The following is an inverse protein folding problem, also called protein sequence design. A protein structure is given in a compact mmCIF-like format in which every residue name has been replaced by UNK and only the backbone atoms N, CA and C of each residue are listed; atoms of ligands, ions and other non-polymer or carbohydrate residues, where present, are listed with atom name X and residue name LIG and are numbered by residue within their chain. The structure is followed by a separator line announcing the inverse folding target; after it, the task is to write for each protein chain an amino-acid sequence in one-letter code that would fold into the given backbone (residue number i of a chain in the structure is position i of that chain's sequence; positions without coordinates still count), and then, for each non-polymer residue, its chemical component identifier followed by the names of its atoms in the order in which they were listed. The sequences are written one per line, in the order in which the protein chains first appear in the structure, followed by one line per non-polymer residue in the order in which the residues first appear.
data_IF_767939758034
#
_entry.id   IF_767939758034
#
_cell.length_a   1.000
_cell.length_b   1.000
_cell.length_c   1.000
_cell.angle_alpha   90.00
_cell.angle_beta   90.00
_cell.angle_gamma   90.00
#
_symmetry.space_group_name_H-M   'P 1'
#
loop_
_entity.id
_entity.type
_entity.pdbx_description
1 polymer ?
#
# COMPACT_ATOMS: atom_id res chain seq x y z
N UNK A 1 -34.14 2.28 8.64
CA UNK A 1 -33.42 1.62 8.42
C UNK A 1 -31.98 2.08 8.06
N UNK A 2 -32.62 3.24 6.97
CA UNK A 2 -31.47 4.53 6.10
C UNK A 2 -30.97 5.15 7.44
N UNK A 3 -31.49 5.70 8.32
CA UNK A 3 -30.85 6.96 9.25
C UNK A 3 -30.03 5.44 10.21
N UNK A 4 -30.24 4.84 10.62
CA UNK A 4 -29.35 4.01 11.49
C UNK A 4 -28.23 3.58 10.54
N UNK A 5 -28.14 3.62 9.49
CA UNK A 5 -27.07 2.97 8.65
C UNK A 5 -26.03 3.90 8.71
N UNK A 6 -26.72 5.67 8.19
CA UNK A 6 -26.07 7.04 8.07
C UNK A 6 -25.27 6.87 9.42
N UNK A 7 -26.45 6.94 10.99
CA UNK A 7 -25.83 7.35 11.71
C UNK A 7 -24.71 6.63 12.10
N UNK A 8 -24.31 4.99 11.96
CA UNK A 8 -23.69 3.59 12.28
C UNK A 8 -22.49 4.23 11.85
N UNK A 9 -22.20 4.54 10.33
CA UNK A 9 -21.41 4.79 9.27
C UNK A 9 -20.86 6.31 9.58
N UNK A 10 -21.69 7.51 9.94
CA UNK A 10 -20.61 8.65 10.50
C UNK A 10 -20.09 8.29 11.84
N UNK A 11 -20.41 7.64 12.53
CA UNK A 11 -19.93 7.53 13.94
C UNK A 11 -18.50 6.36 13.95
N UNK A 12 -18.51 5.48 13.25
CA UNK A 12 -16.91 4.88 12.99
C UNK A 12 -16.11 5.61 12.09
N UNK A 13 -16.73 6.49 11.00
CA UNK A 13 -15.63 7.32 10.53
C UNK A 13 -15.18 8.46 11.62
N UNK A 14 -15.84 8.86 12.54
CA UNK A 14 -15.68 10.09 12.89
C UNK A 14 -14.93 9.21 14.41
N UNK A 15 -15.16 8.36 14.72
CA UNK A 15 -14.04 7.47 15.47
C UNK A 15 -12.63 7.55 15.04
N UNK A 16 -12.45 6.73 13.93
CA UNK A 16 -11.34 6.25 12.85
C UNK A 16 -10.65 8.05 12.96
N UNK A 17 -11.10 8.91 12.66
CA UNK A 17 -10.43 10.15 13.14
C UNK A 17 -10.02 10.58 14.30
N UNK A 18 -10.39 10.02 15.40
CA UNK A 18 -9.45 10.24 16.66
C UNK A 18 -8.81 9.28 16.26
N UNK A 19 -8.96 8.01 16.20
CA UNK A 19 -7.69 6.67 16.16
C UNK A 19 -6.22 7.58 15.74
N UNK A 20 -6.57 8.05 14.53
CA UNK A 20 -5.71 8.92 13.77
C UNK A 20 -5.01 10.09 14.23
N UNK A 21 -5.57 10.69 15.22
CA UNK A 21 -5.27 12.04 15.65
C UNK A 21 -4.46 11.35 16.83
N UNK A 22 -5.05 10.21 17.91
CA UNK A 22 -4.64 9.84 18.98
C UNK A 22 -3.60 8.76 18.54
N UNK A 23 -3.46 8.22 17.46
CA UNK A 23 -2.19 7.36 16.93
C UNK A 23 -0.52 7.81 17.27
N UNK A 24 -0.30 9.16 17.17
CA UNK A 24 0.64 9.82 17.52
C UNK A 24 1.08 9.57 18.77
N UNK A 25 0.29 9.90 20.04
CA UNK A 25 0.72 9.93 21.46
C UNK A 25 0.38 8.15 21.63
N UNK A 26 -0.21 7.59 21.22
CA UNK A 26 -0.25 6.09 21.61
C UNK A 26 0.37 5.40 21.12
N UNK A 27 1.36 5.97 20.27
CA UNK A 27 2.06 5.01 19.70
C UNK A 27 1.57 3.68 18.74
N UNK A 28 0.04 3.30 18.85
CA UNK A 28 -0.49 2.30 18.15
C UNK A 28 -1.05 2.55 17.11
N UNK A 29 -1.02 2.28 15.53
CA UNK A 29 -0.91 2.39 14.63
C UNK A 29 -2.54 2.51 14.33
N UNK A 30 -3.29 3.27 14.08
CA UNK A 30 -4.76 3.88 13.59
C UNK A 30 -5.20 2.64 12.91
N UNK A 31 -4.29 2.16 12.20
CA UNK A 31 -5.11 0.60 11.42
C UNK A 31 -5.43 -0.53 12.13
N UNK A 32 -4.92 -0.70 13.29
CA UNK A 32 -4.94 -1.56 14.13
C UNK A 32 -6.08 -1.45 14.84
N UNK A 33 -6.28 -0.16 15.13
CA UNK A 33 -7.77 0.36 15.77
C UNK A 33 -8.76 0.14 14.75
N UNK A 34 -8.41 0.40 13.67
CA UNK A 34 -9.38 0.39 12.68
C UNK A 34 -10.33 -1.17 12.70
N UNK A 35 -9.18 -2.15 12.28
CA UNK A 35 -9.40 -3.34 12.30
C UNK A 35 -10.29 -3.82 13.42
N UNK A 36 -10.12 -3.58 14.60
CA UNK A 36 -10.53 -3.66 15.71
C UNK A 36 -12.27 -3.14 15.62
N UNK A 37 -12.25 -1.69 15.47
CA UNK A 37 -13.56 -1.22 15.51
C UNK A 37 -14.52 -1.88 14.33
N UNK A 38 -13.87 -2.36 13.62
CA UNK A 38 -14.59 -3.04 12.56
C UNK A 38 -15.08 -4.42 13.08
N UNK A 39 -14.09 -5.20 13.37
CA UNK A 39 -14.54 -6.57 14.23
C UNK A 39 -14.98 -6.59 15.29
N UNK A 40 -15.72 -5.34 16.11
CA UNK A 40 -16.37 -5.40 17.35
C UNK A 40 -17.63 -5.25 17.00
N UNK A 41 -17.83 -4.29 15.31
CA UNK A 41 -19.00 -3.57 15.22
C UNK A 41 -19.20 -4.78 14.23
N UNK A 42 -18.91 -5.94 13.98
CA UNK A 42 -19.77 -7.70 13.24
C UNK A 42 -20.06 -8.08 14.43
N UNK A 43 -19.23 -8.62 15.63
CA UNK A 43 -19.73 -8.99 16.75
C UNK A 43 -20.62 -7.86 17.39
N UNK A 44 -20.88 -7.00 17.65
CA UNK A 44 -22.43 -5.97 17.97
C UNK A 44 -23.37 -6.32 17.19
N UNK A 45 -23.21 -6.60 15.74
CA UNK A 45 -24.35 -6.60 14.63
C UNK A 45 -24.95 -8.00 15.13
N UNK A 46 -23.92 -9.07 15.42
CA UNK A 46 -24.55 -10.32 15.47
C UNK A 46 -25.09 -10.89 16.57
N UNK A 47 -24.52 -9.69 18.07
CA UNK A 47 -25.74 -10.31 18.73
C UNK A 47 -26.95 -9.82 19.36
N UNK A 48 -26.67 -8.08 18.47
CA UNK A 48 -27.92 -7.53 17.80
C UNK A 48 -29.03 -7.92 17.20
N UNK A 49 -28.25 -8.85 16.42
CA UNK A 49 -29.33 -9.99 15.06
C UNK A 49 -29.14 -8.72 14.05
N UNK A 50 -28.65 -7.57 13.62
CA UNK A 50 -28.90 -6.64 13.04
C UNK A 50 -28.48 -7.39 11.47
N UNK A 51 -29.74 -7.57 10.82
CA UNK A 51 -29.07 -7.94 9.24
C UNK A 51 -28.72 -6.85 8.82
N UNK A 52 -27.50 -7.13 8.31
CA UNK A 52 -26.61 -6.15 7.22
C UNK A 52 -26.42 -6.72 6.07
N UNK A 53 -26.46 -6.36 4.95
CA UNK A 53 -26.72 -7.26 3.66
C UNK A 53 -24.54 -7.33 3.12
N UNK A 54 -24.68 -8.66 2.52
CA UNK A 54 -23.17 -8.91 1.93
C UNK A 54 -22.66 -7.92 2.06
N UNK A 55 -21.24 -7.13 2.54
CA UNK A 55 -20.44 -6.65 2.02
C UNK A 55 -19.11 -6.75 1.52
N UNK A 56 -19.20 -7.77 1.21
CA UNK A 56 -18.12 -8.81 0.66
C UNK A 56 -17.28 -8.39 -0.72
N UNK A 57 -18.72 -7.90 -1.35
CA UNK A 57 -18.18 -7.16 -2.82
C UNK A 57 -17.74 -6.10 -2.78
N UNK A 58 -17.67 -4.84 -1.29
CA UNK A 58 -17.45 -4.17 -1.88
C UNK A 58 -15.97 -3.67 -1.64
N UNK A 59 -15.70 -4.84 -0.88
CA UNK A 59 -13.84 -4.94 -0.20
C UNK A 59 -12.90 -4.73 -1.36
N UNK A 60 -12.89 -5.41 -2.76
CA UNK A 60 -12.05 -5.64 -4.10
C UNK A 60 -12.35 -3.53 -4.54
N UNK A 61 -13.43 -3.39 -4.49
CA UNK A 61 -13.22 -2.05 -5.23
C UNK A 61 -12.81 -0.82 -4.37
N UNK A 62 -13.33 -0.92 -2.57
CA UNK A 62 -13.08 0.50 -1.97
C UNK A 62 -11.13 0.01 -1.96
N UNK A 63 -10.81 -1.18 -1.69
CA UNK A 63 -9.62 -1.53 -1.19
C UNK A 63 -8.64 -1.21 -3.05
N UNK A 64 -9.36 -1.39 -3.58
CA UNK A 64 -8.81 -0.95 -5.33
C UNK A 64 -8.52 1.04 -5.44
N UNK A 65 -9.95 1.32 -4.89
CA UNK A 65 -9.95 3.09 -4.81
C UNK A 65 -8.71 3.66 -3.92
N UNK A 66 -8.67 2.78 -2.82
CA UNK A 66 -7.78 3.12 -1.66
C UNK A 66 -6.39 2.87 -1.97
N UNK A 67 -5.88 1.96 -2.75
CA UNK A 67 -4.57 1.65 -3.39
C UNK A 67 -4.31 3.03 -4.28
N UNK A 68 -5.27 3.38 -5.61
CA UNK A 68 -4.95 4.09 -5.97
C UNK A 68 -4.57 5.68 -5.62
N UNK A 69 -5.08 5.90 -4.71
CA UNK A 69 -5.13 7.14 -4.02
C UNK A 69 -4.06 7.39 -2.73
N UNK A 70 -3.91 5.98 -2.06
CA UNK A 70 -2.55 5.81 -1.32
C UNK A 70 -1.29 6.34 -1.79
N UNK A 71 -1.27 5.41 -3.00
CA UNK A 71 0.05 5.55 -4.01
C UNK A 71 0.20 6.92 -4.47
N UNK A 72 -0.90 7.54 -5.34
CA UNK A 72 -0.68 9.01 -5.66
C UNK A 72 -0.38 9.99 -4.41
N UNK A 73 -0.89 9.64 -2.86
CA UNK A 73 -0.81 10.65 -1.46
C UNK A 73 0.81 10.50 -1.34
N UNK A 74 1.30 9.02 -1.14
CA UNK A 74 2.13 8.73 -1.11
C UNK A 74 3.65 9.68 -2.26
N UNK A 75 3.28 9.26 -3.42
CA UNK A 75 4.29 9.23 -4.19
C UNK A 75 4.06 11.42 -4.59
N UNK A 76 2.75 11.76 -4.39
CA UNK A 76 3.03 13.72 -4.33
C UNK A 76 4.04 14.04 -2.99
N UNK A 77 4.54 13.41 -1.70
CA UNK A 77 5.21 13.63 -1.31
C UNK A 77 6.66 13.37 -1.21
N UNK A 78 6.78 12.39 -2.18
CA UNK A 78 8.18 12.26 -2.38
C UNK A 78 8.97 13.48 -3.81
N UNK A 79 9.82 13.78 -3.13
CA UNK A 79 10.67 14.73 -3.29
C UNK A 79 11.71 14.30 -4.61
N UNK A 80 11.99 14.52 -5.69
CA UNK A 80 13.06 14.02 -6.34
C UNK A 80 14.24 14.87 -6.47
N UNK A 81 14.79 15.29 -5.37
CA UNK A 81 15.92 15.86 -5.06
C UNK A 81 17.59 15.25 -5.62
N UNK A 82 18.02 16.18 -5.90
CA UNK A 82 19.43 14.97 -6.40
C UNK A 82 20.47 15.11 -4.82
N UNK A 83 20.02 15.61 -3.71
CA UNK A 83 20.55 15.84 -2.72
C UNK A 83 19.71 14.51 -1.69
N UNK A 84 18.81 13.94 -2.36
CA UNK A 84 18.29 12.52 -1.75
C UNK A 84 18.57 11.45 -2.15
N UNK A 85 19.09 11.21 -3.63
CA UNK A 85 19.95 10.43 -4.38
C UNK A 85 20.35 9.35 -2.95
N UNK A 86 21.06 9.45 -2.30
CA UNK A 86 21.55 8.26 -1.64
C UNK A 86 20.33 7.54 -0.86
N UNK A 87 19.22 8.42 -0.33
CA UNK A 87 18.45 7.88 0.18
C UNK A 87 17.22 6.83 -0.61
N UNK A 88 16.53 7.76 -1.99
CA UNK A 88 16.15 6.77 -2.97
C UNK A 88 16.81 5.53 -3.44
N UNK A 89 17.92 5.27 -3.65
CA UNK A 89 19.19 4.44 -4.12
C UNK A 89 18.52 3.46 -2.78
N UNK A 90 19.40 3.66 -1.70
CA UNK A 90 19.23 2.62 -0.32
C UNK A 90 17.73 2.18 -0.64
N UNK A 91 16.87 2.78 -0.25
CA UNK A 91 14.99 2.56 0.09
C UNK A 91 14.89 1.88 -1.32
N UNK A 92 15.30 2.11 -2.20
CA UNK A 92 15.03 1.22 -3.93
C UNK A 92 15.42 -0.07 -3.45
N UNK A 93 16.62 -0.11 -3.31
CA UNK A 93 16.98 -1.50 -2.68
C UNK A 93 16.59 -2.29 -2.02
N UNK A 94 15.98 -1.45 -0.68
CA UNK A 94 15.75 -2.33 0.26
C UNK A 94 14.11 -2.60 0.16
N UNK A 95 13.11 -1.59 -0.78
CA UNK A 95 12.39 -2.53 -1.07
C UNK A 95 12.36 -3.97 -2.22
N UNK A 96 13.50 -3.71 -3.15
CA UNK A 96 13.28 -4.45 -4.22
C UNK A 96 13.81 -6.07 -3.54
N UNK A 97 14.75 -5.94 -2.91
CA UNK A 97 15.80 -7.21 -2.75
C UNK A 97 15.55 -7.89 -1.78
N UNK A 98 14.80 -7.41 -1.03
CA UNK A 98 13.98 -7.98 0.58
C UNK A 98 12.69 -8.86 0.15
N UNK A 99 12.43 -7.90 -1.10
CA UNK A 99 11.16 -8.32 -1.39
C UNK A 99 11.18 -10.13 -2.24
N UNK A 100 11.85 -9.66 -3.40
CA UNK A 100 12.28 -10.56 -3.82
C UNK A 100 12.65 -12.29 -3.42
N UNK A 101 13.50 -12.22 -2.70
CA UNK A 101 14.95 -12.98 -1.87
C UNK A 101 13.18 -13.97 -0.65
N UNK A 102 12.47 -12.75 0.11
CA UNK A 102 11.46 -13.18 0.87
C UNK A 102 10.34 -13.95 -0.10
N UNK A 103 10.20 -13.63 -1.45
CA UNK A 103 9.02 -14.12 -1.98
C UNK A 103 9.44 -15.74 -2.21
N UNK A 104 11.08 -15.30 -3.04
CA UNK A 104 11.69 -16.91 -3.67
C UNK A 104 11.65 -18.27 -2.52
N UNK A 105 12.20 -17.64 -1.37
CA UNK A 105 12.53 -18.06 0.00
C UNK A 105 11.33 -19.03 0.16
N UNK A 106 9.92 -18.17 0.75
CA UNK A 106 9.09 -18.93 1.01
C UNK A 106 8.39 -19.63 -0.22
N UNK A 107 8.56 -19.59 -1.29
CA UNK A 107 7.77 -20.04 -2.55
C UNK A 107 8.52 -21.37 -2.37
N UNK A 108 10.24 -21.51 -2.06
CA UNK A 108 10.62 -22.91 -2.21
C UNK A 108 10.32 -23.87 -0.82
N UNK A 109 10.10 -22.92 0.27
CA UNK A 109 9.41 -24.43 1.25
C UNK A 109 8.22 -24.63 1.41
N UNK A 110 7.41 -23.53 0.76
CA UNK A 110 5.70 -24.32 0.24
C UNK A 110 6.11 -25.11 -0.66
N UNK A 111 6.56 -24.78 -1.79
CA UNK A 111 6.95 -26.28 -2.98
C UNK A 111 7.60 -27.41 -2.54
N UNK A 112 8.68 -27.28 -1.65
CA UNK A 112 8.88 -28.94 -1.15
C UNK A 112 8.01 -29.32 0.03
N UNK A 113 7.26 -28.47 0.99
CA UNK A 113 6.36 -29.10 2.05
C UNK A 113 5.34 -29.77 1.09
N UNK A 114 5.00 -28.71 0.48
CA UNK A 114 3.10 -29.13 -0.30
C UNK A 114 3.23 -29.83 -1.62
N UNK A 115 3.89 -29.52 -1.87
CA UNK A 115 4.67 -30.34 -3.54
C UNK A 115 3.68 -29.57 -4.87
N UNK A 116 3.37 -28.49 -4.69
CA UNK A 116 2.38 -27.22 -5.07
C UNK A 116 3.22 -26.79 -6.70
N UNK A 117 3.50 -25.95 -7.55
CA UNK A 117 3.97 -25.94 -8.83
C UNK A 117 5.28 -24.72 -8.14
N UNK A 118 6.24 -24.44 -8.23
CA UNK A 118 6.97 -23.35 -7.78
C UNK A 118 6.03 -21.74 -8.18
N UNK A 119 5.83 -21.71 -9.85
CA UNK A 119 5.12 -20.84 -9.71
C UNK A 119 4.04 -20.11 -8.70
N UNK A 120 3.11 -21.11 -8.81
CA UNK A 120 1.97 -20.42 -7.65
C UNK A 120 2.02 -20.70 -6.28
N UNK A 121 3.08 -21.11 -5.63
CA UNK A 121 3.68 -20.89 -4.95
C UNK A 121 4.49 -19.25 -4.36
N UNK A 122 4.63 -18.95 -5.88
CA UNK A 122 5.50 -17.48 -5.77
C UNK A 122 3.92 -16.69 -6.03
N UNK A 123 3.15 -16.82 -6.71
CA UNK A 123 2.18 -15.69 -6.55
C UNK A 123 1.59 -15.55 -5.18
N UNK A 124 1.34 -17.01 -4.50
CA UNK A 124 0.85 -16.65 -3.39
C UNK A 124 1.52 -15.97 -2.13
N UNK A 125 3.06 -15.65 -2.44
CA UNK A 125 3.86 -15.76 -1.35
C UNK A 125 4.02 -14.02 -1.81
N UNK A 126 4.17 -13.55 -3.04
CA UNK A 126 4.27 -12.31 -2.50
C UNK A 126 3.68 -11.14 -2.06
N UNK A 127 2.70 -11.45 -1.84
CA UNK A 127 1.56 -10.86 -1.34
C UNK A 127 1.98 -10.28 0.02
N UNK A 128 2.59 -10.80 1.14
CA UNK A 128 3.80 -11.04 1.77
C UNK A 128 4.61 -10.19 2.09
N UNK A 129 5.47 -9.90 1.11
CA UNK A 129 6.63 -10.05 0.66
C UNK A 129 6.42 -8.35 0.60
N UNK A 130 5.57 -7.35 0.41
CA UNK A 130 4.99 -6.00 0.32
C UNK A 130 4.97 -5.24 1.86
N UNK A 131 5.74 -4.39 1.99
CA UNK A 131 5.57 -3.53 3.26
C UNK A 131 4.18 -2.64 2.68
N UNK A 132 3.52 -2.76 3.64
CA UNK A 132 2.43 -1.57 3.14
C UNK A 132 2.72 -0.06 3.48
N UNK A 133 2.64 0.53 2.75
CA UNK A 133 2.96 2.36 2.71
C UNK A 133 1.60 2.95 3.60
N UNK A 134 0.12 2.36 3.20
CA UNK A 134 -1.22 2.78 3.82
C UNK A 134 -0.61 2.35 5.54
N UNK A 135 0.53 1.86 5.95
CA UNK A 135 0.09 1.61 7.79
C UNK A 135 1.46 2.43 7.83
N UNK A 136 2.58 1.98 7.01
CA UNK A 136 4.38 2.80 7.54
C UNK A 136 4.12 4.26 7.13
N UNK A 137 3.48 4.89 6.03
CA UNK A 137 3.45 6.45 5.92
C UNK A 137 3.36 7.15 7.34
N UNK A 138 1.57 6.88 7.54
CA UNK A 138 1.24 7.61 8.74
C UNK A 138 1.97 7.32 10.37
N UNK A 139 2.65 5.93 10.05
CA UNK A 139 3.24 5.38 11.79
C UNK A 139 5.02 6.20 11.48
N UNK A 140 5.20 6.48 10.27
CA UNK A 140 6.56 7.28 10.20
C UNK A 140 6.45 8.96 10.46
N UNK A 141 5.58 9.38 10.80
CA UNK A 141 5.38 10.94 10.81
C UNK A 141 6.21 11.90 11.82
N UNK A 142 6.19 11.01 13.18
CA UNK A 142 7.11 11.70 14.26
C UNK A 142 8.95 11.17 14.17
N UNK A 143 9.00 10.49 13.20
CA UNK A 143 10.57 9.86 13.13
C UNK A 143 11.34 11.17 12.54
N UNK A 144 12.51 11.56 12.84
CA UNK A 144 13.84 11.95 12.17
C UNK A 144 13.12 12.16 11.11
N UNK A 145 13.70 13.05 10.03
CA UNK A 145 13.40 13.88 8.84
C UNK A 145 13.69 12.24 7.62
N UNK A 146 15.32 11.97 7.97
CA UNK A 146 15.90 10.87 7.40
C UNK A 146 15.48 9.66 7.25
N UNK A 147 14.67 8.91 8.57
CA UNK A 147 14.00 7.73 8.64
C UNK A 147 12.71 8.23 7.78
N UNK A 148 11.91 9.01 8.34
CA UNK A 148 10.69 9.29 7.73
C UNK A 148 10.37 9.06 5.63
N UNK A 149 11.49 9.67 5.35
CA UNK A 149 11.82 10.20 4.06
C UNK A 149 12.15 8.47 3.72
N UNK A 150 13.25 7.68 4.41
CA UNK A 150 13.51 6.41 3.85
C UNK A 150 11.99 5.88 4.17
N UNK A 151 10.92 5.73 5.09
CA UNK A 151 10.31 4.75 5.18
C UNK A 151 9.62 5.09 4.04
N UNK A 152 8.91 5.93 3.74
CA UNK A 152 8.05 6.51 2.65
C UNK A 152 8.50 6.32 1.45
N UNK A 153 9.72 6.33 0.94
CA UNK A 153 10.63 5.85 -0.50
C UNK A 153 9.69 4.41 -0.17
N UNK A 154 10.81 3.42 0.72
CA UNK A 154 10.51 2.22 0.75
C UNK A 154 9.21 1.45 0.78
N UNK A 155 8.50 2.03 1.26
CA UNK A 155 6.95 1.28 1.17
C UNK A 155 6.32 1.72 -0.19
N UNK A 156 6.62 3.07 -0.58
CA UNK A 156 5.72 3.16 -1.86
C UNK A 156 6.11 2.88 -2.75
N UNK A 157 7.79 2.63 -3.10
CA UNK A 157 8.28 1.65 -4.11
C UNK A 157 7.78 -0.12 -3.95
N UNK A 158 7.95 -0.48 -2.31
CA UNK A 158 7.67 -1.93 -2.17
C UNK A 158 6.09 -2.25 -2.98
N UNK A 159 5.32 -1.30 -2.71
CA UNK A 159 3.81 -1.45 -3.06
C UNK A 159 3.74 -1.63 -4.31
N UNK A 160 4.74 -0.67 -5.37
CA UNK A 160 4.64 -0.79 -6.83
C UNK A 160 5.22 -1.78 -7.15
N UNK A 161 6.42 -2.03 -6.81
CA UNK A 161 7.75 -3.47 -7.51
C UNK A 161 6.99 -4.78 -6.83
N UNK A 162 5.89 -4.61 -5.70
CA UNK A 162 5.10 -5.89 -5.35
C UNK A 162 4.07 -6.18 -6.63
N UNK A 163 3.10 -5.24 -6.41
CA UNK A 163 1.76 -5.63 -7.56
C UNK A 163 3.03 -5.93 -8.84
N UNK A 164 3.93 -5.17 -9.52
CA UNK A 164 4.38 -5.65 -10.84
C UNK A 164 5.24 -6.98 -10.89
N UNK A 165 5.62 -7.31 -9.78
CA UNK A 165 6.12 -8.89 -10.20
C UNK A 165 5.03 -9.93 -9.73
N UNK A 166 4.02 -9.18 -8.68
CA UNK A 166 2.90 -10.49 -8.18
C UNK A 166 1.99 -10.26 -9.80
N UNK A 167 1.75 -9.18 -11.01
CA UNK A 167 1.18 -9.45 -12.10
C UNK A 167 1.70 -10.05 -13.33
N UNK A 168 3.15 -9.45 -12.78
CA UNK A 168 3.90 -10.67 -13.89
C UNK A 168 3.68 -12.02 -13.87
N UNK A 169 4.02 -12.72 -12.52
CA UNK A 169 4.04 -14.19 -12.39
C UNK A 169 2.46 -14.51 -12.36
N UNK A 170 1.23 -13.89 -12.01
CA UNK A 170 0.17 -14.28 -12.33
C UNK A 170 -0.61 -14.19 -13.64
N UNK A 171 -0.14 -13.32 -14.22
CA UNK A 171 -0.13 -13.13 -15.67
C UNK A 171 -0.18 -14.02 -17.22
N UNK A 172 1.50 -14.75 -16.75
CA UNK A 172 2.45 -15.12 -17.77
C UNK A 172 2.11 -16.85 -16.81
N UNK A 173 1.77 -17.26 -18.05
CA UNK A 173 1.24 -18.97 -18.07
C UNK A 173 2.52 -19.56 -17.81
N UNK A 174 3.93 -19.77 -18.80
CA UNK A 174 5.08 -19.77 -18.52
C UNK A 174 6.28 -18.52 -18.36
N UNK A 175 7.37 -18.72 -17.53
CA UNK A 175 8.16 -18.15 -17.81
C UNK A 175 8.96 -18.40 -18.29
N UNK A 176 9.36 -18.09 -19.38
CA UNK A 176 10.48 -18.30 -20.53
C UNK A 176 10.70 -16.23 -20.86
N UNK A 177 11.94 -16.51 -21.66
CA UNK A 177 12.58 -15.27 -22.14
C UNK A 177 11.39 -14.49 -23.08
N UNK A 178 10.55 -15.20 -23.63
CA UNK A 178 9.38 -14.54 -24.74
C UNK A 178 8.67 -13.26 -24.15
N UNK A 179 8.02 -14.46 -22.92
CA UNK A 179 7.22 -13.62 -21.77
C UNK A 179 7.51 -12.87 -20.98
N UNK A 180 9.80 -12.63 -20.72
CA UNK A 180 9.78 -11.58 -20.32
C UNK A 180 10.12 -10.15 -21.25
N UNK A 181 10.55 -10.51 -22.15
CA UNK A 181 10.40 -9.12 -23.53
C UNK A 181 8.85 -8.90 -23.72
N UNK A 182 8.27 -9.71 -23.36
CA UNK A 182 6.83 -8.85 -23.96
C UNK A 182 6.16 -8.32 -22.87
N UNK A 183 6.59 -8.87 -21.85
CA UNK A 183 6.59 -8.06 -20.31
C UNK A 183 7.41 -6.24 -20.30
N UNK A 184 8.22 -6.83 -20.38
CA UNK A 184 9.45 -5.87 -20.41
C UNK A 184 8.81 -4.22 -21.77
N UNK A 185 7.88 -4.89 -23.14
CA UNK A 185 7.35 -3.99 -23.94
C UNK A 185 6.20 -3.34 -22.99
N UNK A 186 5.28 -4.28 -22.31
CA UNK A 186 4.42 -3.81 -21.75
C UNK A 186 4.75 -2.29 -20.53
N UNK A 187 5.49 -2.70 -19.89
CA UNK A 187 6.46 -1.85 -19.05
C UNK A 187 6.42 -0.24 -19.33
N UNK A 188 7.35 -0.46 -20.96
CA UNK A 188 7.58 0.46 -22.09
C UNK A 188 6.50 0.95 -22.60
N UNK A 189 5.31 0.58 -22.78
CA UNK A 189 4.07 1.04 -23.39
C UNK A 189 3.12 1.82 -21.96
N UNK A 190 3.37 1.44 -21.29
CA UNK A 190 2.74 2.38 -19.88
C UNK A 190 3.93 3.06 -19.25
N UNK A 191 4.84 3.61 -19.41
CA UNK A 191 5.31 4.41 -18.85
C UNK A 191 5.14 5.42 -20.32
N UNK A 192 5.13 5.27 -21.30
CA UNK A 192 4.95 6.39 -22.56
C UNK A 192 3.32 6.84 -22.40
N UNK A 193 2.61 6.06 -22.00
CA UNK A 193 1.10 6.03 -21.92
C UNK A 193 0.80 7.26 -20.57
N UNK A 194 1.87 6.79 -19.36
CA UNK A 194 1.93 7.38 -18.40
C UNK A 194 2.27 8.80 -17.99
N UNK A 195 3.33 8.78 -18.87
CA UNK A 195 3.81 10.01 -19.49
C UNK A 195 2.78 11.44 -20.38
N UNK A 196 2.56 10.67 -21.33
CA UNK A 196 1.09 11.40 -21.90
C UNK A 196 0.10 11.84 -21.17
N UNK A 197 -0.58 11.14 -20.19
CA UNK A 197 -1.14 11.14 -19.41
C UNK A 197 -1.08 12.43 -18.28
N UNK A 198 0.06 11.89 -18.21
CA UNK A 198 0.32 12.89 -17.22
C UNK A 198 0.86 14.43 -17.29
N UNK A 199 1.05 14.33 -18.78
CA UNK A 199 1.47 16.10 -19.29
C UNK A 199 -0.25 16.51 -19.50
N UNK A 200 -0.94 15.76 -20.00
CA UNK A 200 -2.59 16.53 -20.27
C UNK A 200 -3.32 16.37 -19.01
N UNK A 201 -3.18 15.65 -18.11
CA UNK A 201 -3.78 15.77 -16.26
C UNK A 201 -3.75 17.22 -15.95
N UNK A 202 -1.96 17.67 -16.17
CA UNK A 202 -1.35 18.58 -15.12
C UNK A 202 -1.76 19.67 -15.96
N UNK A 203 -1.92 19.77 -17.65
CA UNK A 203 -2.42 21.01 -18.27
C UNK A 203 -3.99 21.50 -18.14
N UNK A 204 -4.49 20.14 -17.24
CA UNK A 204 -5.85 20.70 -16.64
C UNK A 204 -5.97 20.64 -15.44
N UNK A 205 -5.12 20.32 -14.61
CA UNK A 205 -4.82 21.14 -13.44
C UNK A 205 -4.85 22.69 -13.15
N UNK A 206 -3.61 23.11 -14.14
CA UNK A 206 -3.50 24.84 -14.57
C UNK A 206 -4.46 25.64 -15.15
N UNK A 207 -5.54 24.87 -16.29
CA UNK A 207 -6.06 25.63 -16.66
C UNK A 207 -7.67 25.85 -16.98
N UNK A 208 -8.33 24.29 -15.94
CA UNK A 208 -9.53 24.63 -15.80
C UNK A 208 -9.71 25.86 -14.34
N UNK A 209 -10.07 26.53 -14.67
CA UNK A 209 -10.86 27.58 -13.34
C UNK A 209 -12.05 27.55 -12.81
N UNK A 210 -12.32 26.44 -13.23
CA UNK A 210 -13.26 26.03 -12.48
C UNK A 210 -13.45 25.40 -10.87
N UNK A 211 -14.34 25.82 -10.05
CA UNK A 211 -13.83 25.64 -8.21
C UNK A 211 -13.96 23.93 -8.26
N UNK A 212 -15.23 23.21 -9.29
CA UNK A 212 -15.09 22.08 -8.85
C UNK A 212 -13.85 21.32 -9.96
N UNK A 213 -12.62 21.34 -9.85
CA UNK A 213 -11.53 20.94 -10.95
C UNK A 213 -10.73 19.65 -10.23
N UNK A 214 -10.53 19.27 -9.31
CA UNK A 214 -9.99 17.93 -8.81
C UNK A 214 -10.53 16.57 -8.98
N UNK A 215 -11.94 16.44 -8.30
CA UNK A 215 -12.53 15.53 -8.67
C UNK A 215 -12.57 14.71 -9.56
N UNK A 216 -12.86 15.62 -11.19
CA UNK A 216 -12.78 15.16 -12.26
C UNK A 216 -11.29 14.73 -12.60
N UNK A 217 -10.15 15.33 -12.23
CA UNK A 217 -8.91 14.77 -12.15
C UNK A 217 -8.81 13.39 -11.43
N UNK A 218 -9.11 13.63 -10.38
CA UNK A 218 -8.62 11.89 -9.46
C UNK A 218 -9.72 11.24 -10.00
N UNK A 219 -10.90 11.05 -11.11
CA UNK A 219 -11.77 10.18 -11.47
C UNK A 219 -10.90 10.14 -12.31
N UNK A 220 -10.50 10.53 -13.05
CA UNK A 220 -9.64 10.77 -14.38
C UNK A 220 -8.67 9.65 -14.09
N UNK A 221 -7.91 9.91 -13.35
CA UNK A 221 -6.77 8.91 -12.55
C UNK A 221 -7.16 7.62 -12.47
N UNK A 222 -8.45 7.34 -11.69
CA UNK A 222 -8.89 5.85 -11.40
C UNK A 222 -9.42 5.44 -12.56
N UNK A 223 -9.99 6.06 -14.00
CA UNK A 223 -10.52 5.61 -14.80
C UNK A 223 -9.16 5.36 -15.93
N UNK A 224 -8.01 6.13 -15.87
CA UNK A 224 -6.80 5.69 -16.53
C UNK A 224 -6.25 4.04 -16.04
N UNK A 225 -6.16 3.85 -14.32
CA UNK A 225 -6.08 2.83 -13.78
C UNK A 225 -7.05 1.67 -14.05
N UNK A 226 -7.92 1.95 -14.19
CA UNK A 226 -9.07 0.68 -14.75
C UNK A 226 -9.14 0.54 -16.06
N UNK A 227 -8.69 1.30 -16.85
CA UNK A 227 -8.47 1.20 -18.32
C UNK A 227 -7.16 0.53 -18.41
N UNK A 228 -5.92 0.77 -17.96
CA UNK A 228 -4.48 0.00 -18.02
C UNK A 228 -4.78 -1.26 -17.22
N UNK A 229 -5.84 -1.81 -16.51
CA UNK A 229 -6.23 -3.00 -15.77
C UNK A 229 -6.89 -3.86 -16.57
N UNK A 230 -7.61 -3.32 -17.51
CA UNK A 230 -8.44 -3.89 -18.51
C UNK A 230 -7.16 -4.78 -19.62
N UNK A 231 -6.37 -3.90 -20.09
CA UNK A 231 -5.41 -4.23 -20.98
C UNK A 231 -4.24 -5.27 -20.32
N UNK A 232 -4.10 -5.51 -19.17
CA UNK A 232 -3.08 -6.42 -17.92
C UNK A 232 -1.92 -5.21 -18.07
N UNK A 233 -2.11 -3.86 -18.21
CA UNK A 233 -1.13 -3.37 -18.09
C UNK A 233 -0.87 -2.87 -16.33
N UNK A 234 0.65 -2.61 -15.91
CA UNK A 234 0.49 -2.13 -14.59
C UNK A 234 0.49 -0.42 -13.86
N UNK A 235 -0.95 -0.48 -14.08
CA UNK A 235 -1.49 0.95 -13.94
C UNK A 235 -0.87 2.03 -13.03
N UNK A 236 -0.41 1.09 -11.76
CA UNK A 236 0.19 1.56 -10.63
C UNK A 236 1.33 2.05 -10.80
N UNK A 237 2.06 1.95 -12.11
CA UNK A 237 3.35 3.08 -12.45
C UNK A 237 2.89 3.95 -13.49
N UNK A 238 1.69 4.61 -13.64
CA UNK A 238 1.16 5.68 -14.56
C UNK A 238 0.53 6.59 -13.23
N UNK A 239 -0.04 6.10 -12.06
CA UNK A 239 -0.18 6.74 -10.76
C UNK A 239 1.19 7.47 -10.06
N UNK A 240 1.87 6.58 -9.74
CA UNK A 240 3.51 6.86 -9.68
C UNK A 240 3.72 7.90 -10.17
N UNK A 241 4.20 8.31 -11.52
CA UNK A 241 4.90 9.24 -12.42
C UNK A 241 3.97 10.29 -12.38
N UNK A 242 2.62 9.96 -12.15
CA UNK A 242 1.37 11.40 -12.21
C UNK A 242 1.72 12.06 -10.92
N UNK A 243 2.40 11.07 -10.08
CA UNK A 243 2.00 12.02 -8.69
C UNK A 243 3.84 12.96 -8.33
N UNK A 244 4.29 11.76 -8.52
CA UNK A 244 6.56 12.26 -8.49
C UNK A 244 6.27 13.48 -9.60
N UNK A 245 5.57 13.21 -10.99
CA UNK A 245 5.35 14.53 -11.69
C UNK A 245 5.06 15.64 -11.02
N UNK A 246 3.89 15.68 -10.83
CA UNK A 246 3.11 16.72 -9.82
C UNK A 246 3.81 16.89 -8.60
N UNK A 247 4.39 16.62 -7.77
CA UNK A 247 4.70 16.70 -6.30
C UNK A 247 6.44 17.45 -6.71
N UNK A 248 6.66 17.32 -7.88
CA UNK A 248 8.43 17.91 -8.51
C UNK A 248 8.05 18.78 -9.18
N UNK A 249 7.00 19.45 -9.91
CA UNK A 249 7.06 20.29 -10.88
C UNK A 249 8.09 21.77 -10.78
N UNK A 250 8.40 21.68 -9.45
CA UNK A 250 9.10 23.14 -9.13
C UNK A 250 10.51 23.04 -9.48
N UNK A 251 10.81 21.80 -9.13
CA UNK A 251 12.50 21.26 -9.56
C UNK A 251 12.67 20.80 -10.78
N UNK A 252 11.48 20.14 -11.66
CA UNK A 252 11.35 20.57 -13.01
C UNK A 252 11.69 21.58 -13.73
N UNK A 253 11.43 22.75 -13.11
CA UNK A 253 11.44 23.97 -14.14
C UNK A 253 12.20 24.49 -14.93
N UNK A 254 14.04 23.96 -14.78
CA UNK A 254 14.73 23.47 -16.02
C UNK A 254 14.44 23.29 -17.19
N UNK A 255 12.84 22.42 -17.45
CA UNK A 255 12.53 21.62 -18.63
C UNK A 255 11.74 23.04 -19.33
N UNK A 256 12.38 23.47 -20.66
CA UNK A 256 11.66 24.83 -20.97
C UNK A 256 10.24 24.46 -21.60
N UNK A 257 9.96 23.39 -21.37
CA UNK A 257 8.21 22.26 -21.94
C UNK A 257 7.65 23.41 -20.18
N UNK A 258 7.89 22.71 -19.31
CA UNK A 258 7.44 23.31 -17.87
C UNK A 258 6.81 24.38 -17.83
N UNK A 259 7.97 25.91 -18.25
CA UNK A 259 7.65 27.17 -17.83
C UNK A 259 6.45 27.76 -18.03
N UNK A 260 5.81 26.66 -19.60
CA UNK A 260 4.61 27.20 -20.16
C UNK A 260 3.33 26.88 -19.21
N UNK A 261 3.78 25.87 -17.95
CA UNK A 261 2.41 25.81 -16.85
C UNK A 261 2.69 26.79 -15.94
N UNK A 262 3.40 28.27 -16.17
CA UNK A 262 3.18 29.49 -15.03
C UNK A 262 3.29 29.00 -13.38
N UNK A 263 4.63 28.49 -13.15
CA UNK A 263 5.05 27.62 -12.17
C UNK A 263 4.47 28.15 -10.41
N UNK A 264 4.84 29.19 -10.68
CA UNK A 264 4.01 29.88 -9.46
C UNK A 264 2.58 29.67 -9.20
N UNK A 265 1.72 29.47 -9.39
CA UNK A 265 0.24 29.24 -9.92
C UNK A 265 0.15 27.73 -9.70
N UNK A 266 0.83 27.06 -10.16
CA UNK A 266 0.73 25.76 -10.31
C UNK A 266 1.55 25.12 -9.09
N UNK A 267 1.88 25.62 -8.74
CA UNK A 267 2.37 25.34 -7.04
C UNK A 267 1.24 24.94 -6.00
N UNK A 268 0.53 26.46 -6.08
CA UNK A 268 -0.89 26.20 -5.38
C UNK A 268 -1.52 25.48 -5.45
N UNK A 269 -2.02 25.54 -6.62
CA UNK A 269 -2.96 24.43 -7.08
C UNK A 269 -2.39 22.62 -6.89
N UNK A 270 -1.43 22.74 -7.10
CA UNK A 270 -0.61 20.89 -6.49
C UNK A 270 -0.79 21.11 -4.96
N UNK A 271 -0.71 22.20 -4.23
CA UNK A 271 -0.85 21.92 -2.67
C UNK A 271 -2.20 21.65 -2.04
N UNK A 272 -3.16 22.11 -3.11
CA UNK A 272 -4.92 22.51 -2.59
C UNK A 272 -5.18 21.00 -3.37
N UNK A 273 -4.66 20.59 -4.24
CA UNK A 273 -4.97 19.29 -4.86
C UNK A 273 -4.77 17.86 -3.66
N UNK A 274 -3.02 18.36 -3.87
CA UNK A 274 -2.33 17.30 -2.50
C UNK A 274 -3.12 17.18 -1.28
N UNK A 275 -3.92 18.54 -0.28
CA UNK A 275 -4.65 18.25 0.65
C UNK A 275 -5.84 17.64 0.60
N UNK A 276 -6.63 17.56 -0.82
CA UNK A 276 -7.74 16.69 -0.90
C UNK A 276 -7.16 15.41 -1.05
N UNK A 277 -6.15 14.59 -1.81
CA UNK A 277 -5.75 13.76 -1.65
C UNK A 277 -6.10 13.09 -0.67
N UNK A 278 -4.68 13.78 0.26
CA UNK A 278 -4.64 13.12 1.51
C UNK A 278 -6.03 12.80 2.16
N UNK A 279 -6.85 14.10 2.30
CA UNK A 279 -8.44 13.76 2.78
C UNK A 279 -9.10 12.42 2.24
N UNK A 280 -9.37 12.47 1.19
CA UNK A 280 -9.89 11.38 0.45
C UNK A 280 -9.36 9.89 0.79
N UNK A 281 -7.78 9.86 0.72
CA UNK A 281 -7.30 8.74 0.70
C UNK A 281 -7.56 8.33 2.43
N UNK A 282 -7.46 9.50 3.29
CA UNK A 282 -7.57 9.06 4.79
C UNK A 282 -9.04 8.26 4.57
N UNK A 283 -10.21 8.84 4.54
CA UNK A 283 -11.61 8.61 4.50
C UNK A 283 -11.51 6.90 4.10
N UNK A 284 -11.02 6.88 2.43
CA UNK A 284 -11.05 5.61 2.38
C UNK A 284 -10.17 4.36 2.55
N UNK A 285 -9.26 4.75 3.25
CA UNK A 285 -8.53 3.45 4.39
C UNK A 285 -9.41 3.38 5.51
N UNK A 286 -9.51 4.25 5.92
CA UNK A 286 -10.27 4.38 6.97
C UNK A 286 -11.79 3.40 6.59
N UNK A 287 -12.53 3.04 5.72
CA UNK A 287 -13.37 2.78 4.95
C UNK A 287 -13.13 1.23 4.95
N UNK A 288 -11.77 1.26 4.29
CA UNK A 288 -11.69 -0.45 3.75
C UNK A 288 -10.79 -1.23 4.94
N UNK A 289 -10.18 -0.45 6.03
CA UNK A 289 -10.19 -1.00 7.23
C UNK A 289 -10.85 -1.33 8.17
N UNK A 290 -12.11 -1.14 8.14
CA UNK A 290 -13.41 -1.51 9.23
C UNK A 290 -14.00 -2.31 8.32
N UNK A 291 -14.04 -1.79 6.91
CA UNK A 291 -15.05 -3.00 6.44
C UNK A 291 -13.89 -4.57 6.43
N UNK A 292 -12.93 -4.35 6.47
CA UNK A 292 -11.93 -5.91 6.31
C UNK A 292 -12.23 -6.23 7.86
N UNK A 293 -11.98 -5.70 8.64
CA UNK A 293 -12.34 -5.67 10.24
C UNK A 293 -13.74 -6.71 10.42
N UNK A 294 -14.65 -5.77 9.60
CA UNK A 294 -15.98 -6.20 10.20
C UNK A 294 -16.05 -7.72 9.20
N UNK A 295 -15.26 -7.95 8.05
CA UNK A 295 -15.43 -9.59 7.84
C UNK A 295 -14.58 -10.27 8.04
N UNK A 296 -13.90 -10.16 9.45
CA UNK A 296 -13.15 -10.61 10.09
C UNK A 296 -14.35 -11.60 10.93
N UNK A 297 -13.70 -13.18 11.21
CA UNK A 297 -14.53 -14.29 11.82
C UNK A 297 -13.58 -14.28 12.94
N UNK A 298 -14.03 -14.50 14.34
CA UNK A 298 -13.27 -15.23 15.30
C UNK A 298 -12.49 -16.40 14.98
N UNK A 299 -12.86 -16.85 14.34
CA UNK A 299 -11.99 -18.39 13.89
C UNK A 299 -10.96 -18.22 13.33
N UNK A 300 -11.36 -17.36 12.24
CA UNK A 300 -9.96 -17.18 11.58
C UNK A 300 -8.57 -16.35 12.13
N UNK A 301 -9.09 -15.30 13.19
CA UNK A 301 -8.12 -15.00 13.87
C UNK A 301 -6.84 -15.84 14.61
N UNK A 302 -7.91 -17.23 15.16
CA UNK A 302 -7.59 -17.83 16.04
C UNK A 302 -6.81 -19.61 15.62
N UNK A 303 -6.82 -19.62 14.09
CA UNK A 303 -6.93 -20.61 13.49
C UNK A 303 -5.50 -21.07 13.56
N UNK A 304 -5.29 -22.19 14.61
CA UNK A 304 -3.89 -23.29 14.97
C UNK A 304 -3.23 -23.72 13.94
N UNK A 305 -3.80 -23.75 12.41
CA UNK A 305 -3.44 -24.61 11.62
C UNK A 305 -2.37 -23.59 10.87
N UNK A 306 -2.61 -22.04 10.79
CA UNK A 306 -1.98 -20.80 10.24
C UNK A 306 -1.15 -20.67 11.02
N UNK A 307 -1.70 -20.76 11.94
CA UNK A 307 -0.48 -19.61 13.51
C UNK A 307 0.74 -20.27 13.27
N UNK A 308 1.14 -21.49 13.35
CA UNK A 308 2.85 -21.59 13.05
C UNK A 308 3.33 -21.44 11.54
N UNK A 309 2.50 -21.48 10.27
CA UNK A 309 2.67 -20.61 9.07
C UNK A 309 2.86 -19.39 9.16
N UNK A 310 2.02 -18.11 9.85
CA UNK A 310 2.12 -17.21 10.23
C UNK A 310 3.26 -16.76 11.12
N UNK A 311 3.89 -17.08 12.33
CA UNK A 311 5.19 -16.88 12.80
C UNK A 311 6.29 -17.41 12.11
N UNK A 312 6.05 -18.48 10.97
CA UNK A 312 7.74 -18.67 10.22
C UNK A 312 7.60 -17.15 9.18
N UNK A 313 6.42 -17.03 8.41
CA UNK A 313 6.24 -15.91 7.70
C UNK A 313 6.85 -14.54 8.00
N UNK A 314 6.48 -14.54 9.65
CA UNK A 314 6.80 -13.31 10.42
C UNK A 314 8.22 -12.94 11.00
N UNK A 315 8.23 -14.13 11.23
CA UNK A 315 9.97 -14.51 11.74
C UNK A 315 10.72 -14.24 10.09
N UNK A 316 10.47 -14.77 9.38
CA UNK A 316 11.53 -14.76 7.78
C UNK A 316 11.19 -13.08 7.32
N UNK A 317 10.55 -12.25 7.14
CA UNK A 317 10.36 -10.54 7.45
C UNK A 317 11.00 -10.05 7.94
N UNK A 318 11.05 -10.04 9.48
CA UNK A 318 11.75 -9.48 10.24
C UNK A 318 13.21 -9.87 10.31
N UNK A 319 14.07 -11.10 9.54
CA UNK A 319 15.47 -11.60 10.00
C UNK A 319 15.70 -11.13 8.83
N UNK A 320 15.18 -11.15 7.21
CA UNK A 320 15.55 -10.79 6.07
C UNK A 320 15.95 -8.91 6.18
N UNK A 321 14.75 -8.70 6.86
CA UNK A 321 15.00 -7.29 6.74
C UNK A 321 16.32 -6.90 8.51
N UNK A 322 16.50 -7.14 9.06
CA UNK A 322 17.59 -7.38 9.91
C UNK A 322 18.71 -7.66 9.12
N UNK A 323 18.86 -8.33 8.28
CA UNK A 323 20.04 -9.43 7.49
C UNK A 323 20.25 -7.54 6.61
N UNK A 324 19.18 -7.83 5.66
CA UNK A 324 19.26 -6.69 5.12
C UNK A 324 19.99 -4.57 5.50
N UNK A 325 19.48 -4.63 6.63
CA UNK A 325 19.55 -3.55 6.95
C UNK A 325 20.84 -3.36 7.48
N UNK A 326 21.84 -4.25 8.00
CA UNK A 326 22.97 -4.51 8.62
C UNK A 326 23.83 -4.45 7.10
N UNK A 327 23.44 -5.64 5.99
CA UNK A 327 24.65 -5.07 4.93
C UNK A 327 24.90 -3.95 4.79
N UNK A 328 23.46 -2.77 4.27
CA UNK A 328 23.52 -2.06 3.86
C UNK A 328 23.83 -0.75 4.94
N UNK A 329 24.45 -0.94 5.97
CA UNK A 329 24.90 -0.20 6.67
C UNK A 329 23.89 0.80 7.26
N UNK A 330 22.80 0.42 7.16
CA UNK A 330 21.23 1.23 7.64
C UNK A 330 21.11 1.72 9.13
N UNK A 331 20.53 2.57 9.77
CA UNK A 331 20.02 2.08 11.12
C UNK A 331 19.09 1.55 11.17
N UNK A 332 19.59 0.06 12.84
CA UNK A 332 18.78 -0.66 12.57
C UNK A 332 17.42 -0.52 13.27
N UNK A 333 17.51 0.51 14.24
CA UNK A 333 16.05 1.19 15.06
C UNK A 333 16.05 2.60 14.98
N UNK A 334 14.98 2.90 14.12
CA UNK A 334 13.83 2.76 14.24
C UNK A 334 13.50 1.55 13.13
N UNK A 335 14.05 1.63 11.56
CA UNK A 335 13.51 0.96 10.83
C UNK A 335 13.30 -0.48 10.65
N UNK A 336 13.98 -1.21 11.69
CA UNK A 336 13.71 -2.97 11.59
C UNK A 336 12.75 -3.68 12.19
N UNK A 337 11.65 -2.50 12.61
CA UNK A 337 10.41 -2.67 13.45
C UNK A 337 9.19 -2.30 12.01
N UNK A 338 9.80 -1.92 11.16
CA UNK A 338 8.73 -0.85 10.61
C UNK A 338 8.66 -1.57 8.97
N UNK A 339 7.78 -2.36 9.01
CA UNK A 339 7.71 -3.67 7.86
C UNK A 339 6.42 -4.11 7.84
N UNK A 340 5.15 -3.24 8.61
CA UNK A 340 4.00 -3.50 8.50
C UNK A 340 3.27 -4.25 7.05
N UNK A 341 2.21 -5.44 7.14
CA UNK A 341 1.85 -5.85 5.61
C UNK A 341 0.09 -5.36 6.08
N UNK A 342 -0.61 -4.89 5.14
CA UNK A 342 -1.88 -4.13 5.12
C UNK A 342 -2.66 -4.47 3.90
N UNK A 343 -3.28 -3.32 3.34
CA UNK A 343 -3.75 -3.01 2.35
C UNK A 343 -3.15 -3.85 0.81
N UNK A 344 -2.28 -3.89 0.39
CA UNK A 344 -1.70 -4.04 -0.86
C UNK A 344 -1.48 -5.73 -0.33
N UNK A 345 -1.11 -6.33 0.75
CA UNK A 345 -1.16 -7.69 0.98
C UNK A 345 -2.49 -8.14 0.89
N UNK A 346 -3.80 -7.75 1.55
CA UNK A 346 -5.10 -8.26 1.35
C UNK A 346 -5.28 -8.13 -0.43
N UNK A 347 -4.84 -6.92 -0.93
CA UNK A 347 -5.35 -6.76 -1.77
C UNK A 347 -4.73 -7.66 -3.43
N UNK A 348 -3.73 -8.18 -2.88
CA UNK A 348 -3.23 -9.10 -3.82
C UNK A 348 -3.45 -10.12 -3.58
N UNK A 349 -3.79 -10.75 -2.30
CA UNK A 349 -4.51 -11.90 -1.84
C UNK A 349 -5.81 -12.21 -2.61
N UNK A 350 -7.00 -11.12 -2.16
CA UNK A 350 -7.59 -11.29 -3.30
C UNK A 350 -7.97 -11.34 -4.63
N UNK A 351 -6.80 -10.70 -5.67
CA UNK A 351 -6.55 -10.77 -6.82
C UNK A 351 -5.63 -12.12 -7.09
N UNK A 352 -5.14 -13.09 -6.47
CA UNK A 352 -5.02 -14.47 -6.71
C UNK A 352 -6.41 -15.23 -7.44
N UNK A 353 -5.66 -15.91 -8.90
CA UNK A 353 -6.85 -16.64 -9.52
C UNK A 353 -6.77 -17.99 -8.89
N UNK A 354 -8.06 -18.36 -8.81
CA UNK A 354 -9.08 -19.69 -7.99
C UNK A 354 -8.15 -20.95 -8.95
N UNK A 355 -7.83 -20.63 -10.14
CA UNK A 355 -6.74 -21.44 -10.30
C UNK A 355 -5.48 -21.91 -9.48
N UNK A 356 -5.11 -20.64 -9.14
CA UNK A 356 -3.32 -20.07 -9.16
C UNK A 356 -3.60 -20.42 -7.34
N UNK A 357 -4.68 -20.62 -6.76
CA UNK A 357 -4.80 -20.44 -5.04
C UNK A 357 -4.40 -21.54 -4.42
N UNK A 358 -3.60 -21.51 -3.50
CA UNK A 358 -3.10 -23.25 -2.60
C UNK A 358 -3.95 -22.89 -1.14
N UNK A 359 -4.17 -24.16 -0.16
CA UNK A 359 -5.25 -23.94 0.76
C UNK A 359 -4.45 -23.82 1.92
N UNK A 360 -3.23 -23.90 1.91
CA UNK A 360 -2.00 -23.17 3.30
C UNK A 360 -2.36 -21.77 2.95
N UNK A 361 -2.21 -20.93 2.16
CA UNK A 361 -2.20 -19.40 2.16
C UNK A 361 -3.79 -19.20 2.07
N UNK A 362 -4.71 -18.51 3.18
CA UNK A 362 -5.70 -18.15 3.07
C UNK A 362 -5.95 -17.32 4.17
N UNK A 363 -7.01 -16.44 4.35
CA UNK A 363 -7.69 -15.52 4.50
C UNK A 363 -7.21 -15.19 6.41
N UNK A 364 -7.35 -16.53 7.18
CA UNK A 364 -6.61 -16.60 8.48
C UNK A 364 -5.08 -16.22 8.57
N UNK A 365 -4.40 -16.89 7.68
CA UNK A 365 -2.93 -16.39 7.86
C UNK A 365 -2.19 -14.95 7.09
N UNK A 366 -3.70 -14.32 6.08
CA UNK A 366 -3.00 -13.29 5.54
C UNK A 366 -3.73 -11.94 6.65
N UNK A 367 -4.59 -12.18 7.50
CA UNK A 367 -4.95 -11.99 8.91
C UNK A 367 -3.68 -11.67 9.85
N UNK A 368 -3.64 -13.17 10.39
CA UNK A 368 -2.33 -13.83 11.08
C UNK A 368 -1.36 -12.70 11.41
N UNK A 369 -0.51 -12.91 9.73
CA UNK A 369 0.53 -12.10 9.85
C UNK A 369 0.65 -10.47 9.46
N UNK A 370 -0.70 -9.99 9.22
CA UNK A 370 -0.78 -8.58 9.02
C UNK A 370 -1.11 -7.96 10.75
N UNK A 371 -1.70 -8.61 11.48
CA UNK A 371 -1.92 -8.61 12.55
C UNK A 371 -0.73 -8.57 13.81
N UNK A 372 0.73 -9.48 13.11
CA UNK A 372 2.00 -9.80 14.05
C UNK A 372 2.56 -9.05 13.79
N UNK A 373 2.96 -8.77 12.44
CA UNK A 373 3.68 -7.44 11.42
C UNK A 373 3.39 -5.83 12.01
N UNK A 374 2.03 -5.50 12.61
CA UNK A 374 1.36 -4.49 12.99
C UNK A 374 1.97 -4.08 14.34
N UNK A 375 1.72 -5.19 15.25
CA UNK A 375 2.20 -5.47 16.78
C UNK A 375 3.44 -5.11 16.65
N UNK A 376 4.29 -6.05 15.87
CA UNK A 376 5.49 -5.81 16.26
C UNK A 376 6.12 -4.58 15.77
N UNK A 377 5.49 -3.50 14.87
CA UNK A 377 6.26 -2.29 14.69
C UNK A 377 5.32 -1.25 15.99
N UNK A 378 4.56 -1.72 16.58
CA UNK A 378 4.06 -1.06 17.95
C UNK A 378 4.90 -1.03 18.51
N UNK A 379 5.80 -2.43 19.07
CA UNK A 379 6.10 -2.72 20.14
C UNK A 379 7.35 -1.73 19.73
N UNK A 380 7.98 -1.68 18.72
CA UNK A 380 8.67 -0.93 18.03
C UNK A 380 8.85 0.29 18.54
N UNK A 381 7.92 1.18 17.89
CA UNK A 381 7.60 2.32 18.41
C UNK A 381 7.75 2.71 20.03
N UNK A 382 6.93 2.02 20.87
CA UNK A 382 6.89 1.93 22.17
C UNK A 382 8.34 2.10 23.00
N UNK A 383 9.40 1.14 22.57
CA UNK A 383 11.07 0.91 22.84
C UNK A 383 11.47 2.17 22.66
N UNK A 384 11.72 2.50 21.80
CA UNK A 384 11.99 3.94 20.87
C UNK A 384 12.07 5.24 21.59
N UNK A 385 10.58 4.86 22.47
CA UNK A 385 10.67 6.62 23.21
C UNK A 385 11.38 6.50 24.61
N UNK A 386 11.80 4.97 24.79
CA UNK A 386 12.68 5.10 26.21
C UNK A 386 13.93 5.39 25.81
N UNK A 387 14.36 5.64 24.81
CA UNK A 387 16.01 6.32 24.15
C UNK A 387 16.36 7.81 24.08
N UNK A 388 15.06 7.99 23.74
CA UNK A 388 15.12 9.77 23.58
C UNK A 388 15.16 10.54 25.06
N UNK A 389 14.38 9.61 25.57
CA UNK A 389 14.09 10.62 27.20
C UNK A 389 14.87 10.51 27.84
N UNK A 390 16.12 9.39 27.88
CA UNK A 390 17.57 9.51 28.30
C UNK A 390 18.81 10.06 27.68
#
# INVERSE_FOLDING_TARGET
MTASIIITLCLLLLISYVFDLTSSKTKIPSVILLLLLGFMANQFSETFKIGIPNLEPLLPVIGTIGLILIVLEGSLELELNASKTGVIKKSSIMAFIPLVIFSLLMSFIIHFTFKYPFKICLANTIPFAVISSAIAIPSAKNLARENKEFVTYESSLSDIIGVIFFYFITLNSNIDTKSIFYYIIDLILILIISFSATLVLSYFITKIKHHVKFIPIIILVVLIYAVSKLYHLPGLIFILIFGLFIGNVDQLRHIKFIDKFHPEDFGKEVNKFNELIIEIAFLIRSLFFILFGFLIQPHEILNLDTLLWSLIFTITIFFLRYFFLRIFRLPIQPLLTIAPRGLITILLFLNIPVSQSISVINKSLVIQVILMTSIIMMIGFIRNKTKIEK
#
